data_IF_094894379356
#
_entry.id   IF_094894379356
#
_cell.length_a   1.000
_cell.length_b   1.000
_cell.length_c   1.000
_cell.angle_alpha   90.00
_cell.angle_beta   90.00
_cell.angle_gamma   90.00
#
_symmetry.space_group_name_H-M   'P 1'
#
loop_
_entity.id
_entity.type
_entity.pdbx_description
1 polymer ?
#
# COMPACT_ATOMS: atom_id res chain seq x y z
N UNK A 1 -6.29 7.05 46.05
CA UNK A 1 -7.94 6.23 46.15
C UNK A 1 -8.62 6.21 44.79
N UNK A 2 -8.82 5.23 43.92
CA UNK A 2 -9.22 5.05 42.67
C UNK A 2 -8.39 6.24 41.82
N UNK A 3 -6.96 5.90 41.36
CA UNK A 3 -6.41 7.32 41.15
C UNK A 3 -5.79 8.64 41.98
N UNK A 4 -6.59 8.98 42.86
CA UNK A 4 -6.61 10.33 43.11
C UNK A 4 -5.29 10.22 44.53
N UNK A 5 -4.68 11.15 44.46
CA UNK A 5 -3.85 11.47 46.29
C UNK A 5 -4.85 12.23 47.38
N UNK A 6 -5.16 12.02 48.01
CA UNK A 6 -5.88 12.30 49.28
C UNK A 6 -4.72 11.93 51.02
N UNK A 7 -3.56 11.87 50.48
CA UNK A 7 -2.32 11.82 51.96
C UNK A 7 -2.66 13.35 52.76
N UNK A 8 -2.78 13.65 54.17
CA UNK A 8 -2.80 14.37 54.99
C UNK A 8 -4.20 15.02 55.32
N UNK A 9 -4.95 14.25 54.27
CA UNK A 9 -7.06 15.14 54.56
C UNK A 9 -7.47 14.15 55.42
N UNK A 10 -8.02 14.79 56.47
CA UNK A 10 -9.20 13.80 56.95
C UNK A 10 -10.29 12.98 56.21
N UNK A 11 -10.93 11.64 57.24
CA UNK A 11 -11.92 11.17 55.91
C UNK A 11 -12.90 12.23 55.25
N UNK A 12 -13.45 13.12 56.45
CA UNK A 12 -14.35 13.59 55.46
C UNK A 12 -13.94 14.94 54.18
N UNK A 13 -12.72 15.24 54.55
CA UNK A 13 -12.33 16.21 53.12
C UNK A 13 -11.84 15.42 52.12
N UNK A 14 -11.44 14.06 52.40
CA UNK A 14 -11.16 13.10 51.31
C UNK A 14 -12.39 13.02 50.90
N UNK A 15 -13.48 12.07 51.62
CA UNK A 15 -14.80 12.03 50.88
C UNK A 15 -15.30 13.23 49.75
N UNK A 16 -15.20 14.11 50.37
CA UNK A 16 -15.69 15.16 49.57
C UNK A 16 -15.07 15.54 48.42
N UNK A 17 -13.69 15.27 48.09
CA UNK A 17 -12.77 15.07 47.26
C UNK A 17 -13.22 14.30 45.76
N UNK A 18 -13.50 12.83 46.51
CA UNK A 18 -13.80 11.34 45.89
C UNK A 18 -15.00 12.21 45.11
N UNK A 19 -16.20 12.69 46.12
CA UNK A 19 -17.39 12.45 45.53
C UNK A 19 -17.48 13.79 44.10
N UNK A 20 -16.50 14.65 44.07
CA UNK A 20 -16.57 16.00 43.41
C UNK A 20 -15.92 15.46 42.19
N UNK A 21 -14.92 14.18 42.20
CA UNK A 21 -14.00 13.73 40.97
C UNK A 21 -15.12 12.76 40.32
N UNK A 22 -15.93 11.56 41.11
CA UNK A 22 -16.72 11.02 40.58
C UNK A 22 -17.82 11.44 39.73
N UNK A 23 -17.91 12.70 40.21
CA UNK A 23 -19.48 13.48 39.83
C UNK A 23 -18.59 13.81 38.44
N UNK A 24 -17.54 14.60 38.54
CA UNK A 24 -16.46 15.11 37.22
C UNK A 24 -16.49 13.82 36.01
N UNK A 25 -16.25 12.35 36.86
CA UNK A 25 -15.98 11.51 35.94
C UNK A 25 -17.34 10.89 34.73
N UNK A 26 -18.38 10.97 36.14
CA UNK A 26 -19.66 10.80 35.38
C UNK A 26 -19.88 11.75 34.79
N UNK A 27 -19.87 12.72 34.46
CA UNK A 27 -20.64 13.91 33.56
C UNK A 27 -19.58 14.26 32.21
N UNK A 28 -18.63 13.00 32.47
CA UNK A 28 -17.71 12.55 30.91
C UNK A 28 -18.44 11.94 29.75
N UNK A 29 -17.50 12.06 28.51
CA UNK A 29 -18.31 11.14 27.14
C UNK A 29 -18.46 9.75 28.03
N UNK A 30 -19.50 8.58 27.68
CA UNK A 30 -19.15 7.35 27.42
C UNK A 30 -18.47 6.84 27.30
N UNK A 31 -17.85 5.22 28.27
CA UNK A 31 -16.93 4.44 27.85
C UNK A 31 -17.39 4.12 26.73
N UNK A 32 -16.09 3.50 26.05
CA UNK A 32 -16.01 3.02 24.53
C UNK A 32 -15.76 1.13 24.62
N UNK A 33 -16.70 0.51 24.51
CA UNK A 33 -15.89 -0.86 24.30
C UNK A 33 -16.16 -1.65 23.16
N UNK A 34 -15.09 -1.75 22.12
CA UNK A 34 -15.12 -2.49 20.58
C UNK A 34 -14.31 -3.79 20.47
N UNK A 35 -15.16 -4.18 19.90
CA UNK A 35 -14.06 -5.53 18.76
C UNK A 35 -14.66 -5.55 17.42
N UNK A 36 -14.29 -6.37 16.75
CA UNK A 36 -14.40 -6.54 15.28
C UNK A 36 -15.48 -6.33 14.68
N UNK A 37 -16.39 -6.39 15.23
CA UNK A 37 -17.88 -6.77 14.72
C UNK A 37 -18.78 -5.66 15.34
N UNK A 38 -18.32 -4.76 16.50
CA UNK A 38 -19.23 -3.14 16.70
C UNK A 38 -18.50 -2.52 17.31
N UNK A 39 -19.23 -1.65 17.90
CA UNK A 39 -18.57 -0.63 19.06
C UNK A 39 -19.83 -0.23 19.88
N UNK A 40 -19.87 -0.20 21.39
CA UNK A 40 -20.68 0.17 22.13
C UNK A 40 -20.06 1.34 23.48
N UNK A 41 -21.47 2.04 23.11
CA UNK A 41 -20.97 2.92 23.93
C UNK A 41 -21.90 2.63 25.37
N UNK A 42 -21.06 2.72 26.58
CA UNK A 42 -21.31 2.38 28.16
C UNK A 42 -21.48 3.32 28.43
N UNK A 43 -22.62 4.47 28.84
CA UNK A 43 -22.68 5.21 30.39
C UNK A 43 -22.17 5.07 31.58
N UNK A 44 -21.83 6.16 31.93
CA UNK A 44 -21.02 6.35 33.45
C UNK A 44 -21.60 6.39 34.03
N UNK A 45 -23.17 6.46 34.26
CA UNK A 45 -24.17 6.80 35.01
C UNK A 45 -24.74 4.88 35.29
N UNK A 46 -24.24 3.70 34.86
CA UNK A 46 -24.07 2.65 34.78
C UNK A 46 -23.44 2.38 36.18
N UNK A 47 -22.19 2.92 36.58
CA UNK A 47 -21.88 2.82 37.98
C UNK A 47 -21.92 3.31 38.89
N UNK A 48 -22.21 2.35 40.33
CA UNK A 48 -22.36 2.83 41.43
C UNK A 48 -21.65 2.75 42.09
N UNK A 49 -20.85 4.05 43.22
CA UNK A 49 -19.90 3.98 43.72
C UNK A 49 -20.23 3.76 45.41
N UNK A 50 -19.38 2.93 46.33
CA UNK A 50 -19.76 2.78 47.40
C UNK A 50 -19.02 3.48 48.11
N UNK A 51 -18.69 4.86 48.27
CA UNK A 51 -17.74 5.09 48.90
C UNK A 51 -17.62 4.36 50.97
N UNK A 52 -18.66 4.23 51.41
CA UNK A 52 -18.87 4.14 52.56
C UNK A 52 -17.93 2.88 52.94
N UNK A 53 -18.60 1.82 51.96
CA UNK A 53 -17.25 0.31 52.49
C UNK A 53 -15.70 1.32 51.78
N UNK A 54 -16.12 1.39 50.76
CA UNK A 54 -14.41 1.76 50.23
C UNK A 54 -13.32 2.67 51.42
N UNK A 55 -14.05 3.46 51.62
CA UNK A 55 -13.60 3.89 53.39
C UNK A 55 -13.55 3.39 54.51
N UNK A 56 -14.53 2.26 54.82
CA UNK A 56 -14.52 1.24 55.37
C UNK A 56 -12.80 0.18 55.22
N UNK A 57 -13.27 -0.11 54.00
CA UNK A 57 -11.86 -1.09 53.44
C UNK A 57 -10.35 -0.06 53.50
N UNK A 58 -10.72 1.01 53.37
CA UNK A 58 -9.21 1.89 53.48
C UNK A 58 -8.96 1.99 55.13
N UNK A 59 -9.99 2.30 56.33
CA UNK A 59 -9.23 2.21 57.25
C UNK A 59 -9.09 1.04 58.02
N UNK A 60 -9.61 -0.16 57.36
CA UNK A 60 -9.13 -1.49 57.95
C UNK A 60 -7.85 -1.71 57.61
N UNK A 61 -7.07 -1.42 56.36
CA UNK A 61 -6.21 -1.06 55.52
C UNK A 61 -4.82 -0.02 56.39
N UNK A 62 -5.59 0.39 56.83
CA UNK A 62 -4.91 1.91 57.77
C UNK A 62 -4.61 1.16 59.19
N UNK A 63 -5.18 -0.29 59.94
CA UNK A 63 -5.26 -0.43 61.10
C UNK A 63 -3.92 -0.94 61.09
N UNK A 64 -2.74 -0.69 61.96
CA UNK A 64 -1.90 -0.99 62.27
C UNK A 64 -1.64 -1.41 63.77
N UNK A 65 -0.71 -2.54 63.72
CA UNK A 65 -0.27 -3.36 65.12
C UNK A 65 0.66 -2.33 66.00
N UNK A 66 0.73 -2.24 67.30
CA UNK A 66 1.29 -0.95 68.10
C UNK A 66 2.94 -1.34 68.20
N UNK A 67 3.45 -2.15 67.59
CA UNK A 67 4.56 -2.34 67.12
C UNK A 67 5.14 -1.76 65.80
N UNK A 68 4.63 -1.41 64.84
CA UNK A 68 4.54 -0.45 64.11
C UNK A 68 4.97 1.16 64.25
N UNK A 69 5.14 1.66 65.09
CA UNK A 69 5.23 2.85 65.72
C UNK A 69 6.29 4.06 65.30
N UNK A 70 7.67 2.74 64.83
CA UNK A 70 8.93 3.67 64.47
C UNK A 70 9.08 2.80 62.82
N UNK A 71 7.92 2.81 62.53
CA UNK A 71 8.13 2.21 60.52
C UNK A 71 7.39 3.40 59.80
N UNK A 72 8.29 3.35 58.59
CA UNK A 72 7.87 4.57 57.71
C UNK A 72 6.71 4.56 57.10
N UNK A 73 5.65 5.54 56.81
CA UNK A 73 4.23 5.64 56.74
C UNK A 73 4.32 4.86 55.39
N UNK A 74 3.57 3.87 54.92
CA UNK A 74 2.94 3.13 53.83
C UNK A 74 1.98 3.47 53.19
N UNK A 75 2.19 3.37 51.76
CA UNK A 75 1.13 4.27 50.58
C UNK A 75 0.61 3.12 50.47
N UNK A 76 -0.68 3.38 50.89
CA UNK A 76 -1.90 2.67 50.75
C UNK A 76 -2.66 2.70 49.49
N UNK A 77 -2.65 2.02 48.44
CA UNK A 77 -3.09 1.60 47.49
C UNK A 77 -5.00 1.22 47.59
N UNK A 78 -5.75 1.94 47.74
CA UNK A 78 -7.27 1.19 47.84
C UNK A 78 -7.74 2.14 46.28
N UNK A 79 -8.55 0.52 45.84
CA UNK A 79 -9.02 1.10 44.76
C UNK A 79 -10.70 1.74 45.16
N UNK A 80 -11.63 1.97 44.34
CA UNK A 80 -13.21 2.15 44.65
C UNK A 80 -14.00 1.02 44.60
N UNK A 81 -14.67 0.93 45.19
CA UNK A 81 -15.57 0.04 45.27
C UNK A 81 -16.98 0.51 44.28
N UNK A 82 -17.10 -0.34 43.28
CA UNK A 82 -18.20 -0.30 42.44
C UNK A 82 -18.71 -0.74 41.59
N UNK A 83 -20.04 -1.29 41.59
CA UNK A 83 -20.64 -2.23 41.00
C UNK A 83 -21.67 -1.83 39.84
N UNK A 84 -21.89 -2.33 38.71
CA UNK A 84 -22.98 -1.92 37.90
C UNK A 84 -24.47 -1.95 38.15
N UNK A 85 -25.12 -1.31 37.92
CA UNK A 85 -26.54 -1.19 38.38
C UNK A 85 -27.24 -2.18 37.46
N UNK A 86 -27.82 -3.15 37.91
CA UNK A 86 -28.62 -4.25 36.91
C UNK A 86 -29.54 -3.65 36.05
N UNK A 87 -30.41 -2.78 36.54
CA UNK A 87 -31.63 -1.62 35.89
C UNK A 87 -30.82 -0.92 34.45
N UNK A 88 -29.48 -0.85 34.89
CA UNK A 88 -28.96 -0.09 33.45
C UNK A 88 -28.92 -1.05 32.85
N UNK A 89 -27.94 -2.07 33.41
CA UNK A 89 -27.13 -2.90 32.38
C UNK A 89 -28.12 -3.70 31.37
N UNK A 90 -29.30 -4.38 31.79
CA UNK A 90 -30.50 -4.51 30.97
C UNK A 90 -31.37 -3.58 29.93
N UNK A 91 -30.68 -2.13 30.20
CA UNK A 91 -30.89 -1.13 29.25
C UNK A 91 -30.41 -1.00 27.91
N UNK A 92 -28.78 -1.59 27.96
CA UNK A 92 -27.86 -1.89 27.09
C UNK A 92 -28.49 -3.16 26.15
N UNK A 93 -28.27 -2.78 25.07
CA UNK A 93 -28.21 -3.47 23.62
C UNK A 93 -26.91 -4.24 23.25
N UNK A 94 -26.50 -5.56 24.44
CA UNK A 94 -25.70 -6.07 24.06
C UNK A 94 -25.93 -7.16 22.77
N UNK A 95 -25.32 -7.40 21.90
CA UNK A 95 -25.42 -8.55 20.80
C UNK A 95 -24.71 -9.55 21.57
N UNK A 96 -25.90 -10.89 20.88
CA UNK A 96 -25.91 -12.23 21.51
C UNK A 96 -25.09 -12.71 21.94
N UNK A 97 -23.09 -12.43 20.94
CA UNK A 97 -22.15 -13.04 21.06
C UNK A 97 -21.44 -12.45 21.92
N UNK A 98 -21.83 -11.36 22.86
CA UNK A 98 -21.11 -10.82 24.21
C UNK A 98 -20.78 -11.53 25.15
N UNK A 99 -19.45 -11.51 25.81
CA UNK A 99 -19.55 -11.71 26.95
C UNK A 99 -19.53 -10.53 28.07
N UNK A 100 -21.19 -10.51 28.57
CA UNK A 100 -21.32 -9.06 29.03
C UNK A 100 -20.77 -9.27 30.53
N UNK A 101 -20.63 -10.40 31.15
CA UNK A 101 -20.06 -10.43 32.28
C UNK A 101 -18.78 -10.04 32.15
N UNK A 102 -17.66 -10.43 31.24
CA UNK A 102 -16.07 -10.15 31.17
C UNK A 102 -16.27 -8.24 30.38
N UNK A 103 -17.03 -7.97 29.65
CA UNK A 103 -17.27 -6.55 29.34
C UNK A 103 -17.32 -5.77 30.02
N UNK A 104 -18.36 -5.81 31.67
CA UNK A 104 -18.52 -5.51 32.39
C UNK A 104 -17.74 -5.01 33.59
N UNK A 105 -16.74 -6.43 33.68
CA UNK A 105 -15.41 -5.99 34.49
C UNK A 105 -14.40 -5.34 33.93
N UNK A 106 -14.05 -5.71 32.57
CA UNK A 106 -13.17 -4.44 32.16
C UNK A 106 -13.50 -2.79 31.98
N UNK A 107 -14.97 -2.91 32.30
CA UNK A 107 -15.59 -0.97 32.37
C UNK A 107 -15.66 -1.22 33.65
N UNK A 108 -16.11 -1.91 34.80
CA UNK A 108 -15.99 -1.62 35.80
C UNK A 108 -14.77 -1.42 36.94
N UNK A 109 -13.37 -2.03 35.92
CA UNK A 109 -12.11 -1.47 36.36
C UNK A 109 -11.76 -0.26 36.02
N UNK A 110 -12.55 0.48 34.49
CA UNK A 110 -12.20 1.82 33.99
C UNK A 110 -12.91 2.74 35.28
N UNK A 111 -14.13 2.67 36.04
CA UNK A 111 -15.06 3.30 36.58
C UNK A 111 -13.96 3.48 38.43
N UNK A 112 -13.37 2.02 38.72
CA UNK A 112 -12.46 1.78 40.01
C UNK A 112 -11.52 2.60 40.06
N UNK A 113 -10.81 3.41 39.08
CA UNK A 113 -9.68 3.89 38.74
C UNK A 113 -9.81 5.48 38.08
N UNK A 114 -11.68 6.12 37.71
CA UNK A 114 -11.84 6.94 37.18
C UNK A 114 -11.12 7.01 35.76
N UNK A 115 -10.55 5.99 35.12
CA UNK A 115 -10.09 6.50 33.88
C UNK A 115 -10.98 6.18 33.12
N UNK A 116 -10.97 6.19 31.55
CA UNK A 116 -11.73 5.89 30.36
C UNK A 116 -10.89 5.49 29.33
N UNK A 117 -10.56 4.80 29.36
CA UNK A 117 -9.93 3.51 28.63
C UNK A 117 -10.22 3.43 27.08
N UNK A 118 -9.97 2.82 25.99
CA UNK A 118 -10.99 1.89 25.14
C UNK A 118 -11.34 0.89 26.01
N UNK A 119 -12.19 -0.09 25.91
CA UNK A 119 -12.78 -1.17 26.39
C UNK A 119 -12.61 -2.22 25.88
N UNK A 120 -12.09 -3.71 25.67
CA UNK A 120 -12.70 -4.65 24.87
C UNK A 120 -14.02 -5.37 24.99
N UNK A 121 -14.52 -5.45 24.21
CA UNK A 121 -15.99 -5.76 24.01
C UNK A 121 -15.49 -7.59 23.90
N UNK A 122 -15.87 -8.32 25.07
CA UNK A 122 -15.49 -9.58 24.60
C UNK A 122 -16.49 -10.61 24.04
N UNK A 123 -15.83 -11.56 23.71
CA UNK A 123 -17.02 -12.46 23.24
C UNK A 123 -17.23 -13.97 23.82
N UNK A 124 -18.64 -14.18 23.86
CA UNK A 124 -18.75 -15.39 24.31
C UNK A 124 -18.05 -16.73 23.72
N UNK A 125 -17.85 -18.09 25.00
CA UNK A 125 -16.90 -19.37 24.74
C UNK A 125 -17.14 -19.89 23.26
N UNK A 126 -18.16 -19.69 22.91
CA UNK A 126 -19.06 -20.65 22.23
C UNK A 126 -19.22 -19.99 20.70
N UNK A 127 -18.14 -18.54 20.80
CA UNK A 127 -18.80 -17.68 19.30
C UNK A 127 -17.61 -17.84 18.62
N UNK A 128 -18.45 -18.79 17.49
CA UNK A 128 -16.64 -19.39 16.59
C UNK A 128 -16.92 -17.97 14.98
N UNK A 129 -17.53 -16.89 15.05
CA UNK A 129 -17.76 -15.73 14.22
C UNK A 129 -18.58 -16.05 13.23
N UNK A 130 -19.62 -15.50 13.07
CA UNK A 130 -20.44 -15.61 11.51
C UNK A 130 -19.40 -14.85 10.77
N UNK A 131 -19.02 -15.47 9.43
CA UNK A 131 -17.99 -14.91 9.02
C UNK A 131 -19.35 -14.91 7.47
N UNK A 132 -19.68 -14.00 7.06
CA UNK A 132 -19.92 -13.38 5.35
C UNK A 132 -19.42 -13.35 4.68
N UNK A 133 -19.36 -14.54 3.36
CA UNK A 133 -17.89 -14.05 2.50
C UNK A 133 -19.02 -12.76 1.67
N UNK A 134 -17.91 -12.20 1.23
CA UNK A 134 -18.17 -10.91 0.94
C UNK A 134 -17.34 -10.53 -0.73
N UNK A 135 -16.45 -10.90 -1.13
CA UNK A 135 -15.84 -11.48 -2.43
C UNK A 135 -15.49 -12.57 -2.94
N UNK A 136 -15.45 -12.87 -4.08
CA UNK A 136 -15.05 -14.18 -4.15
C UNK A 136 -14.02 -14.17 -5.79
N UNK A 137 -12.71 -15.00 -6.07
CA UNK A 137 -12.07 -15.02 -7.32
C UNK A 137 -11.92 -16.66 -7.53
N UNK A 138 -11.87 -17.22 -8.49
CA UNK A 138 -11.64 -18.56 -9.47
C UNK A 138 -10.83 -17.91 -9.80
N UNK A 139 -9.46 -18.57 -10.24
CA UNK A 139 -8.23 -18.32 -11.24
C UNK A 139 -7.92 -19.83 -11.39
N UNK A 140 -7.55 -20.20 -12.65
CA UNK A 140 -6.72 -21.20 -13.34
C UNK A 140 -5.18 -21.04 -12.86
N UNK A 141 -4.47 -21.43 -12.69
CA UNK A 141 -3.06 -21.83 -12.73
C UNK A 141 -2.54 -21.55 -13.77
N UNK A 142 -1.78 -21.20 -14.35
CA UNK A 142 -0.99 -21.51 -15.89
C UNK A 142 0.05 -21.88 -15.61
N UNK A 143 0.27 -23.37 -16.64
CA UNK A 143 0.82 -24.23 -16.53
C UNK A 143 2.80 -23.91 -16.80
N UNK A 144 2.90 -22.81 -16.53
CA UNK A 144 4.44 -22.23 -16.68
C UNK A 144 4.11 -21.47 -15.55
N UNK A 145 3.75 -21.95 -14.43
CA UNK A 145 3.51 -21.24 -12.64
C UNK A 145 3.91 -22.44 -12.19
N UNK A 146 4.67 -22.47 -11.53
CA UNK A 146 5.04 -23.63 -10.10
C UNK A 146 4.26 -23.95 -9.40
N UNK A 147 3.40 -24.89 -9.45
CA UNK A 147 2.11 -25.26 -8.77
C UNK A 147 3.01 -25.10 -7.08
N UNK A 148 4.21 -26.36 -6.75
CA UNK A 148 4.39 -26.06 -5.43
C UNK A 148 4.70 -24.43 -4.72
N UNK A 149 4.90 -23.24 -5.35
CA UNK A 149 5.30 -22.12 -4.76
C UNK A 149 3.59 -21.64 -4.93
N UNK A 150 3.02 -21.45 -5.97
CA UNK A 150 1.30 -21.51 -5.56
C UNK A 150 0.67 -21.86 -4.13
N UNK A 151 0.74 -22.61 -4.47
CA UNK A 151 0.50 -23.80 -3.14
C UNK A 151 0.76 -23.35 -1.55
N UNK A 152 1.69 -22.92 -1.60
CA UNK A 152 2.99 -23.08 0.09
C UNK A 152 2.43 -20.76 -0.28
N UNK A 153 2.11 -20.17 -1.33
CA UNK A 153 1.59 -19.15 -1.39
C UNK A 153 0.44 -18.86 -0.90
N UNK A 154 -0.48 -19.71 -1.01
CA UNK A 154 -1.51 -19.90 -1.02
C UNK A 154 -2.35 -20.27 0.69
N UNK A 155 -1.42 -21.43 0.61
CA UNK A 155 -0.99 -21.64 2.35
C UNK A 155 -1.19 -20.71 3.85
N UNK A 156 0.05 -19.66 3.11
CA UNK A 156 0.50 -18.27 3.50
C UNK A 156 -1.01 -17.68 4.34
N UNK A 157 -1.33 -16.96 2.52
CA UNK A 157 -2.84 -16.51 2.74
C UNK A 157 -3.79 -17.16 3.29
N UNK A 158 -4.23 -18.20 3.35
CA UNK A 158 -5.37 -18.67 4.28
C UNK A 158 -5.42 -18.41 5.65
N UNK A 159 -6.63 -17.61 5.83
CA UNK A 159 -6.89 -17.44 7.25
C UNK A 159 -6.18 -15.71 7.27
N UNK A 160 -5.30 -14.96 7.01
CA UNK A 160 -4.91 -14.05 6.85
C UNK A 160 -5.54 -12.69 7.12
N UNK A 161 -5.38 -12.20 8.35
CA UNK A 161 -6.29 -10.61 8.76
C UNK A 161 -6.07 -9.65 7.77
N UNK A 162 -6.90 -8.45 7.22
CA UNK A 162 -6.84 -7.07 6.92
C UNK A 162 -7.47 -6.26 8.10
N UNK A 163 -6.64 -5.60 9.12
CA UNK A 163 -7.06 -5.51 10.37
C UNK A 163 -7.79 -4.31 9.49
N UNK A 164 -8.70 -3.62 10.46
CA UNK A 164 -9.50 -2.33 10.31
C UNK A 164 -8.66 -1.46 10.64
N UNK A 165 -8.99 -0.20 9.61
CA UNK A 165 -8.09 0.78 10.05
C UNK A 165 -6.16 0.92 9.84
N UNK A 166 -6.08 -0.20 8.83
CA UNK A 166 -4.59 -0.72 8.59
C UNK A 166 -4.02 -0.67 7.57
N UNK A 167 -3.30 -1.32 7.43
CA UNK A 167 -2.15 -1.08 5.79
C UNK A 167 -2.48 -2.70 5.67
N UNK A 168 -3.01 -3.55 4.06
CA UNK A 168 -2.61 -4.35 3.99
C UNK A 168 -1.33 -4.21 2.97
N UNK A 169 0.01 -4.98 2.99
CA UNK A 169 0.73 -4.94 2.38
C UNK A 169 1.32 -6.30 2.10
N UNK A 170 1.33 -7.24 0.58
CA UNK A 170 1.47 -8.40 0.08
C UNK A 170 2.62 -8.88 0.25
N UNK A 171 4.02 -7.89 0.08
CA UNK A 171 5.11 -8.59 0.19
C UNK A 171 5.17 -8.91 2.09
N UNK A 172 4.45 -7.89 2.82
CA UNK A 172 4.74 -8.15 4.26
C UNK A 172 4.47 -9.24 4.43
N UNK A 173 3.43 -10.06 4.06
CA UNK A 173 2.74 -10.93 4.26
C UNK A 173 3.00 -12.39 3.37
N UNK A 174 3.20 -12.36 2.18
CA UNK A 174 3.78 -13.58 1.62
C UNK A 174 4.98 -13.73 1.57
N UNK A 175 5.77 -14.10 2.35
CA UNK A 175 7.30 -14.14 2.53
C UNK A 175 7.37 -15.52 1.94
N UNK A 176 8.37 -15.74 0.70
CA UNK A 176 8.92 -16.72 0.60
C UNK A 176 10.47 -17.30 0.83
N UNK A 177 10.56 -18.50 0.98
CA UNK A 177 12.18 -19.43 1.30
C UNK A 177 13.28 -18.64 0.02
N UNK A 178 14.16 -18.28 0.57
CA UNK A 178 15.12 -17.87 0.05
C UNK A 178 15.43 -19.13 -1.20
N UNK A 179 15.16 -20.18 -1.21
CA UNK A 179 15.34 -21.47 -2.06
C UNK A 179 14.56 -21.18 -3.20
N UNK A 180 13.48 -20.16 -2.61
CA UNK A 180 12.14 -20.11 -4.28
C UNK A 180 12.59 -19.26 -4.82
N UNK A 181 13.31 -18.41 -4.86
CA UNK A 181 14.60 -17.29 -6.09
C UNK A 181 13.58 -17.54 -7.56
N UNK A 182 12.74 -16.28 -8.13
CA UNK A 182 12.25 -16.24 -9.17
C UNK A 182 10.59 -16.59 -9.01
N UNK A 183 9.82 -16.27 -8.33
CA UNK A 183 9.01 -16.61 -7.65
C UNK A 183 7.43 -15.26 -8.27
N UNK A 184 8.08 -14.60 -8.78
CA UNK A 184 7.52 -13.00 -9.20
C UNK A 184 6.08 -13.20 -9.92
N UNK A 185 6.18 -14.23 -10.58
CA UNK A 185 5.31 -14.42 -11.69
C UNK A 185 3.68 -15.02 -10.38
N UNK A 186 4.27 -16.40 -9.67
CA UNK A 186 3.64 -16.79 -9.17
C UNK A 186 2.60 -15.64 -8.12
N UNK A 187 4.00 -15.06 -7.46
CA UNK A 187 3.43 -13.97 -6.28
C UNK A 187 2.16 -12.99 -6.99
N UNK A 188 2.59 -12.51 -8.27
CA UNK A 188 1.79 -11.36 -9.04
C UNK A 188 0.53 -12.14 -9.97
N UNK A 189 0.38 -13.45 -9.82
CA UNK A 189 -1.00 -14.49 -10.40
C UNK A 189 -1.84 -14.18 -9.02
N UNK A 190 -1.11 -14.79 -7.82
CA UNK A 190 -2.10 -14.52 -6.61
C UNK A 190 -2.72 -12.80 -6.21
N UNK A 191 -1.69 -11.97 -6.43
CA UNK A 191 -1.60 -10.70 -6.13
C UNK A 191 -2.88 -10.00 -7.10
N UNK A 192 -2.53 -10.50 -8.07
CA UNK A 192 -4.21 -10.17 -9.32
C UNK A 192 -5.35 -10.30 -8.68
N UNK A 193 -5.30 -11.83 -7.94
CA UNK A 193 -6.92 -12.34 -7.38
C UNK A 193 -7.00 -11.23 -6.11
N UNK A 194 -6.53 -11.26 -5.39
CA UNK A 194 -6.38 -10.03 -3.97
C UNK A 194 -6.78 -8.41 -4.75
N UNK A 195 -6.30 -8.57 -5.81
CA UNK A 195 -6.86 -7.17 -6.40
C UNK A 195 -8.21 -6.97 -7.22
N UNK A 196 -8.75 -8.46 -7.87
CA UNK A 196 -9.86 -8.33 -7.73
C UNK A 196 -10.78 -8.64 -6.79
N UNK A 197 -10.22 -9.13 -6.03
CA UNK A 197 -11.43 -9.68 -4.67
C UNK A 197 -11.10 -7.68 -3.92
N UNK A 198 -10.42 -6.93 -3.52
CA UNK A 198 -10.42 -5.22 -3.46
C UNK A 198 -11.52 -4.83 -4.05
N UNK A 199 -11.34 -5.12 -5.83
CA UNK A 199 -12.41 -4.13 -6.60
C UNK A 199 -13.91 -4.79 -6.23
N UNK A 200 -14.38 -5.72 -5.66
CA UNK A 200 -15.51 -6.24 -4.51
C UNK A 200 -16.06 -6.21 -3.72
N UNK A 201 -15.14 -5.02 -3.17
CA UNK A 201 -15.19 -4.31 -1.75
C UNK A 201 -14.93 -2.92 -1.79
N UNK A 202 -14.79 -2.26 -0.27
CA UNK A 202 -14.64 -0.98 0.24
C UNK A 202 -12.92 -0.68 0.08
N UNK A 203 -12.26 -1.44 0.38
CA UNK A 203 -11.01 -1.55 0.50
C UNK A 203 -10.29 -0.35 -0.81
N UNK A 204 -9.33 0.63 -0.29
CA UNK A 204 -8.79 1.33 -0.54
C UNK A 204 -7.56 1.01 -1.16
N UNK A 205 -7.19 0.80 -2.60
CA UNK A 205 -6.06 0.66 -3.41
C UNK A 205 -4.98 1.95 -3.53
N UNK A 206 -3.91 1.28 -2.60
CA UNK A 206 -3.12 2.58 -2.16
C UNK A 206 -2.10 2.31 -3.35
N UNK A 207 -1.64 1.22 -3.50
CA UNK A 207 -0.48 0.65 -4.83
C UNK A 207 -0.97 -0.65 -5.59
N UNK A 208 -0.82 -0.11 -7.07
CA UNK A 208 -0.97 -1.39 -7.65
C UNK A 208 -0.08 -1.10 -9.25
N UNK A 209 0.82 -2.50 -9.41
CA UNK A 209 1.67 -1.82 -10.64
C UNK A 209 0.85 -2.81 -11.93
N UNK A 210 0.73 -2.31 -12.69
CA UNK A 210 0.02 -3.05 -13.81
C UNK A 210 0.70 -4.23 -14.53
N UNK A 211 1.12 -4.87 -15.52
CA UNK A 211 1.59 -6.02 -16.29
C UNK A 211 1.73 -4.99 -17.65
N UNK A 212 2.67 -5.44 -18.20
CA UNK A 212 3.29 -4.89 -19.66
C UNK A 212 2.31 -5.60 -20.96
N UNK A 213 1.92 -6.59 -20.23
CA UNK A 213 1.20 -7.58 -21.44
C UNK A 213 0.02 -8.31 -20.54
N UNK A 214 -1.13 -8.54 -21.47
CA UNK A 214 -2.41 -9.14 -20.77
C UNK A 214 -2.42 -10.31 -20.46
N UNK A 215 -2.77 -10.82 -18.69
CA UNK A 215 -2.69 -12.41 -18.32
C UNK A 215 -4.04 -13.19 -19.02
N UNK A 216 -3.43 -14.25 -19.06
CA UNK A 216 -4.05 -15.48 -19.83
C UNK A 216 -4.86 -15.72 -18.88
N UNK A 217 -5.26 -15.77 -17.42
CA UNK A 217 -6.02 -16.62 -16.18
C UNK A 217 -6.90 -15.10 -15.73
N UNK A 218 -6.97 -14.38 -16.44
CA UNK A 218 -8.16 -13.28 -15.56
C UNK A 218 -8.30 -12.14 -17.22
N UNK A 219 -9.54 -11.21 -16.78
CA UNK A 219 -9.62 -10.32 -17.71
C UNK A 219 -8.84 -9.14 -17.22
N UNK A 220 -8.50 -8.45 -19.03
CA UNK A 220 -7.51 -7.13 -19.25
C UNK A 220 -7.76 -6.86 -18.22
N UNK A 221 -7.38 -5.95 -17.68
CA UNK A 221 -7.04 -4.66 -16.28
C UNK A 221 -7.32 -5.51 -14.88
N UNK A 222 -7.00 -6.21 -14.98
CA UNK A 222 -7.32 -7.35 -13.17
C UNK A 222 -5.66 -7.54 -12.76
N UNK A 223 -4.93 -7.58 -13.66
CA UNK A 223 -3.68 -7.94 -13.55
C UNK A 223 -2.42 -7.04 -12.27
N UNK A 224 -2.35 -7.42 -11.34
CA UNK A 224 -1.00 -6.92 -10.57
C UNK A 224 0.24 -7.49 -10.58
N UNK A 225 1.01 -6.46 -10.44
CA UNK A 225 2.26 -7.44 -10.27
C UNK A 225 3.45 -6.63 -9.19
N UNK A 226 3.72 -8.04 -8.89
CA UNK A 226 4.53 -7.92 -7.37
C UNK A 226 6.06 -8.21 -7.69
N UNK A 227 7.22 -7.58 -7.01
CA UNK A 227 8.40 -7.88 -7.17
C UNK A 227 9.07 -7.25 -5.94
N UNK A 228 9.65 -8.58 -5.29
CA UNK A 228 10.72 -7.78 -4.37
C UNK A 228 11.80 -7.33 -4.23
N UNK A 229 12.37 -7.20 -5.31
CA UNK A 229 13.56 -6.87 -5.86
C UNK A 229 13.37 -5.40 -6.28
N UNK A 230 12.60 -4.72 -7.20
CA UNK A 230 11.96 -3.85 -7.26
C UNK A 230 11.34 -2.64 -6.55
N UNK A 231 10.69 -3.24 -5.91
CA UNK A 231 9.45 -2.92 -4.69
C UNK A 231 8.32 -2.89 -4.89
N UNK A 232 7.78 -3.73 -5.76
CA UNK A 232 6.61 -3.47 -7.00
C UNK A 232 5.52 -4.36 -5.74
N UNK A 233 5.06 -3.36 -5.01
CA UNK A 233 3.82 -4.38 -4.20
C UNK A 233 2.25 -4.03 -4.58
N UNK A 234 1.02 -4.69 -3.74
CA UNK A 234 -0.14 -4.50 -3.71
C UNK A 234 -0.52 -4.12 -2.51
N UNK A 235 -0.91 -2.99 -2.50
CA UNK A 235 -1.27 -2.34 -0.68
C UNK A 235 -2.81 -1.75 -0.79
N UNK A 236 -3.48 -1.88 0.27
CA UNK A 236 -4.59 -1.45 0.70
C UNK A 236 -4.81 -0.80 1.72
N UNK A 237 -5.66 -0.35 1.99
CA UNK A 237 -5.88 0.46 3.19
C UNK A 237 -7.60 0.03 3.59
N UNK A 238 -7.68 -0.27 4.66
CA UNK A 238 -8.91 -1.23 4.83
C UNK A 238 -9.64 0.12 6.06
N UNK A 239 -10.76 0.72 5.39
CA UNK A 239 -11.38 1.70 5.91
C UNK A 239 -12.49 1.39 7.13
N UNK A 240 -12.65 0.25 7.02
CA UNK A 240 -13.71 -0.12 8.08
C UNK A 240 -13.45 -0.56 9.97
N UNK A 241 -14.16 -0.67 10.35
CA UNK A 241 -14.09 -1.25 11.69
C UNK A 241 -14.11 -2.48 11.81
N UNK A 242 -14.25 -3.16 11.21
CA UNK A 242 -14.05 -4.76 11.00
C UNK A 242 -12.96 -5.33 10.57
N UNK A 243 -12.05 -6.19 10.26
CA UNK A 243 -11.28 -7.18 10.00
C UNK A 243 -12.18 -7.71 8.86
N UNK A 244 -11.24 -7.75 7.68
CA UNK A 244 -11.62 -9.23 6.45
C UNK A 244 -10.98 -10.06 7.15
N UNK A 245 -11.11 -11.56 6.60
CA UNK A 245 -10.44 -12.36 6.73
C UNK A 245 -9.91 -13.05 5.22
N UNK A 246 -8.76 -13.03 5.01
CA UNK A 246 -8.60 -14.20 3.47
C UNK A 246 -8.73 -15.41 3.68
N UNK A 247 -9.72 -16.22 2.84
CA UNK A 247 -9.85 -17.23 2.51
C UNK A 247 -9.13 -17.53 1.66
N UNK A 248 -8.41 -18.69 1.24
CA UNK A 248 -7.51 -19.03 -0.20
C UNK A 248 -7.25 -20.68 -0.34
N UNK A 249 -7.91 -21.06 -0.74
CA UNK A 249 -7.76 -22.43 -1.30
C UNK A 249 -7.26 -22.96 -2.37
N UNK A 250 -6.80 -24.31 -2.93
CA UNK A 250 -6.35 -25.11 -3.89
C UNK A 250 -7.21 -26.56 -3.75
N UNK A 251 -8.15 -25.83 -5.22
CA UNK A 251 -8.86 -27.92 -5.85
C UNK A 251 -8.12 -27.38 -7.34
N UNK A 252 -7.15 -28.71 -7.49
CA UNK A 252 -6.89 -28.95 -8.47
C UNK A 252 -5.79 -28.16 -9.25
N UNK A 253 -6.13 -27.58 -10.35
CA UNK A 253 -5.14 -26.31 -11.09
C UNK A 253 -6.07 -25.01 -10.86
N UNK A 254 -7.25 -25.26 -9.73
CA UNK A 254 -7.84 -23.79 -9.70
C UNK A 254 -7.65 -23.14 -8.03
N UNK A 255 -6.97 -21.79 -8.05
CA UNK A 255 -7.07 -20.84 -6.84
C UNK A 255 -8.38 -20.93 -6.68
N UNK A 256 -8.85 -20.74 -5.70
CA UNK A 256 -10.17 -20.09 -4.67
C UNK A 256 -9.54 -18.67 -4.18
N UNK A 257 -9.82 -17.90 -3.91
CA UNK A 257 -9.60 -16.55 -3.05
C UNK A 257 -10.98 -16.09 -2.73
N UNK A 258 -11.38 -15.61 -1.59
CA UNK A 258 -12.65 -14.82 -0.78
C UNK A 258 -11.51 -14.35 0.22
N UNK A 259 -12.86 -13.08 0.50
CA UNK A 259 -12.88 -11.91 1.89
C UNK A 259 -14.30 -12.70 2.13
N UNK A 260 -13.80 -13.14 3.68
CA UNK A 260 -14.27 -12.60 4.96
C UNK A 260 -15.06 -11.83 5.80
N UNK A 261 -16.24 -11.53 6.25
CA UNK A 261 -16.32 -10.93 7.14
C UNK A 261 -17.38 -10.90 8.10
N UNK A 262 -17.44 -10.22 9.42
CA UNK A 262 -18.32 -10.49 10.68
C UNK A 262 -19.77 -9.79 10.03
N UNK A 263 -19.70 -8.99 9.18
CA UNK A 263 -20.97 -8.09 9.05
C UNK A 263 -20.69 -7.18 7.67
N UNK A 264 -21.52 -8.34 6.73
CA UNK A 264 -21.43 -7.33 4.90
C UNK A 264 -22.47 -7.04 4.80
N UNK A 265 -22.93 -5.61 5.13
CA UNK A 265 -24.01 -4.69 3.92
C UNK A 265 -23.24 -4.25 2.74
N UNK A 266 -22.09 -5.20 2.60
CA UNK A 266 -20.87 -4.80 1.48
C UNK A 266 -21.64 -4.71 0.12
N UNK A 267 -21.85 -4.13 -0.58
CA UNK A 267 -22.40 -5.14 -2.31
C UNK A 267 -21.35 -3.90 -2.98
N UNK A 268 -20.52 -4.51 -3.57
CA UNK A 268 -19.48 -3.85 -4.13
C UNK A 268 -19.83 -4.61 -6.05
N UNK A 269 -19.61 -3.99 -6.54
CA UNK A 269 -18.95 -4.74 -7.85
C UNK A 269 -17.91 -4.09 -8.81
N UNK A 270 -17.68 -4.78 -9.98
CA UNK A 270 -16.54 -4.24 -10.99
C UNK A 270 -17.20 -4.45 -12.34
N UNK A 271 -16.64 -3.53 -13.10
CA UNK A 271 -16.21 -3.31 -14.33
C UNK A 271 -15.61 -3.12 -15.05
N UNK A 272 -14.88 -3.79 -16.52
CA UNK A 272 -13.95 -3.30 -17.54
C UNK A 272 -14.84 -2.19 -19.02
N UNK A 273 -14.34 -1.39 -19.04
CA UNK A 273 -15.35 -0.40 -19.55
C UNK A 273 -13.73 0.37 -21.11
N UNK A 274 -13.99 0.69 -21.62
CA UNK A 274 -13.43 1.26 -22.63
C UNK A 274 -11.57 0.71 -23.24
N UNK A 275 -12.48 -0.66 -23.74
CA UNK A 275 -11.78 -1.55 -23.97
C UNK A 275 -11.25 -0.75 -25.02
N UNK A 276 -10.15 -0.80 -25.98
CA UNK A 276 -9.56 -0.34 -27.75
C UNK A 276 -8.31 -0.78 -27.44
N UNK A 277 -8.05 -0.93 -29.00
CA UNK A 277 -7.06 -1.99 -29.60
C UNK A 277 -6.17 -0.93 -30.18
N UNK A 278 -4.84 -0.74 -29.89
CA UNK A 278 -3.94 0.15 -29.86
C UNK A 278 -2.93 -0.92 -31.25
N UNK A 279 -3.48 -0.27 -32.53
CA UNK A 279 -2.64 -0.72 -34.04
C UNK A 279 -0.91 -0.71 -33.32
N UNK A 280 -0.48 -1.53 -34.05
CA UNK A 280 0.80 -1.71 -34.71
C UNK A 280 1.19 -1.19 -35.77
N UNK A 281 2.77 -0.52 -35.79
CA UNK A 281 3.29 -0.10 -36.63
C UNK A 281 4.32 -0.81 -37.17
N UNK A 282 4.30 -1.06 -38.60
CA UNK A 282 5.32 -2.13 -39.50
C UNK A 282 6.90 -0.86 -40.20
N UNK A 283 7.68 -1.78 -38.93
CA UNK A 283 8.92 -1.38 -39.39
C UNK A 283 9.87 -1.88 -40.29
N UNK A 284 10.01 -0.84 -41.37
CA UNK A 284 10.82 -1.76 -42.43
C UNK A 284 12.51 -1.23 -42.08
N UNK A 285 13.34 -2.26 -41.98
CA UNK A 285 15.06 -2.13 -42.15
C UNK A 285 15.18 -2.81 -43.25
N UNK A 286 16.54 -2.12 -43.74
CA UNK A 286 16.99 -2.44 -45.02
C UNK A 286 18.23 -3.67 -44.70
N UNK A 287 18.42 -4.90 -45.51
CA UNK A 287 19.11 -5.77 -45.66
C UNK A 287 19.76 -5.89 -46.83
N UNK A 288 20.96 -5.66 -47.05
CA UNK A 288 21.76 -5.94 -47.99
C UNK A 288 21.59 -6.57 -48.68
N UNK A 289 22.09 -8.40 -47.80
CA UNK A 289 21.71 -9.82 -48.81
C UNK A 289 20.77 -10.30 -49.06
N UNK A 290 18.98 -9.51 -48.20
CA UNK A 290 18.22 -10.44 -49.54
C UNK A 290 18.50 -10.04 -50.81
N UNK A 291 17.84 -10.80 -51.38
CA UNK A 291 17.21 -10.84 -53.26
C UNK A 291 16.97 -9.44 -53.50
N UNK A 292 17.36 -8.64 -54.43
CA UNK A 292 15.91 -7.76 -55.17
C UNK A 292 14.76 -8.11 -54.67
N UNK A 293 13.68 -7.17 -54.84
CA UNK A 293 12.77 -7.67 -54.48
C UNK A 293 11.68 -8.72 -53.32
N UNK A 294 12.92 -9.20 -52.46
CA UNK A 294 12.69 -10.06 -51.35
C UNK A 294 12.30 -9.34 -50.13
N UNK A 295 11.37 -10.06 -49.36
CA UNK A 295 11.09 -9.17 -47.65
C UNK A 295 10.97 -10.62 -46.91
N UNK A 296 11.73 -9.93 -46.08
CA UNK A 296 11.69 -11.12 -44.53
C UNK A 296 10.89 -10.65 -43.34
N UNK A 297 9.90 -11.33 -42.82
CA UNK A 297 9.35 -10.64 -41.48
C UNK A 297 10.09 -11.32 -40.18
N UNK A 298 10.72 -10.18 -39.55
CA UNK A 298 11.41 -10.79 -38.52
C UNK A 298 10.62 -10.73 -37.46
N UNK A 299 9.70 -10.17 -37.26
CA UNK A 299 8.91 -10.04 -36.08
C UNK A 299 7.65 -9.90 -36.79
N UNK A 300 6.38 -10.51 -35.89
CA UNK A 300 4.86 -10.27 -36.49
C UNK A 300 4.28 -8.80 -35.60
N UNK A 301 3.86 -8.54 -36.37
CA UNK A 301 2.69 -7.09 -35.50
C UNK A 301 1.74 -7.56 -34.14
N UNK A 302 1.45 -7.05 -33.45
CA UNK A 302 0.87 -7.32 -32.26
C UNK A 302 0.22 -5.83 -31.94
N UNK A 303 -1.46 -5.93 -31.98
CA UNK A 303 -2.08 -4.59 -31.39
C UNK A 303 -1.91 -4.98 -29.80
N UNK A 304 -1.47 -3.76 -29.51
CA UNK A 304 -1.45 -3.35 -27.76
C UNK A 304 -3.27 -3.14 -27.28
N UNK A 305 -3.02 -3.02 -26.75
CA UNK A 305 -5.27 -2.41 -25.60
C UNK A 305 -4.51 -1.43 -24.56
N UNK A 306 -5.85 -0.87 -24.73
CA UNK A 306 -6.28 0.07 -23.54
C UNK A 306 -7.25 -0.04 -22.76
N UNK A 307 -7.59 -0.13 -21.38
CA UNK A 307 -8.46 -0.71 -21.21
C UNK A 307 -8.72 -0.07 -19.81
N UNK A 308 -10.14 0.53 -18.95
CA UNK A 308 -10.32 1.38 -17.68
C UNK A 308 -11.06 -0.01 -17.07
N UNK A 309 -10.77 -0.11 -16.07
CA UNK A 309 -11.32 -0.50 -14.83
C UNK A 309 -12.36 0.16 -13.54
N UNK A 310 -13.64 0.35 -13.59
CA UNK A 310 -14.41 0.97 -12.50
C UNK A 310 -15.10 -0.18 -11.38
N UNK A 311 -14.77 0.73 -10.51
CA UNK A 311 -15.58 0.25 -9.21
C UNK A 311 -17.12 0.51 -8.85
N UNK A 312 -17.78 0.05 -8.39
CA UNK A 312 -19.64 0.49 -8.43
C UNK A 312 -19.90 -0.25 -6.50
N UNK A 313 -20.46 1.09 -5.92
CA UNK A 313 -20.86 0.80 -4.90
C UNK A 313 -22.78 0.72 -5.89
N UNK A 314 -22.99 -0.32 -5.12
CA UNK A 314 -24.31 -0.86 -5.33
C UNK A 314 -25.71 -0.63 -4.09
N UNK A 315 -25.20 -0.49 -2.99
CA UNK A 315 -25.32 0.41 -1.79
C UNK A 315 -26.32 1.75 -2.36
N UNK A 316 -25.38 2.60 -2.82
CA UNK A 316 -25.67 3.57 -3.37
C UNK A 316 -25.59 3.93 -4.62
N UNK A 317 -27.40 4.57 -4.96
CA UNK A 317 -27.91 4.92 -6.50
C UNK A 317 -26.58 5.95 -6.97
N UNK A 318 -25.75 5.41 -7.61
CA UNK A 318 -24.66 6.19 -9.03
C UNK A 318 -23.39 6.39 -8.22
N UNK A 319 -22.73 5.42 -7.46
CA UNK A 319 -21.52 5.55 -7.05
C UNK A 319 -20.75 4.56 -7.99
N UNK A 320 -20.29 5.07 -8.71
CA UNK A 320 -19.26 4.86 -9.77
C UNK A 320 -17.59 5.54 -10.07
N UNK A 321 -16.98 4.44 -9.52
CA UNK A 321 -15.31 5.00 -9.54
C UNK A 321 -14.83 4.14 -9.98
N UNK A 322 -13.45 5.45 -10.75
CA UNK A 322 -12.59 4.81 -11.70
C UNK A 322 -11.29 4.36 -11.23
N UNK A 323 -11.25 3.32 -10.95
CA UNK A 323 -9.89 2.39 -10.16
C UNK A 323 -8.29 2.61 -11.12
N UNK A 324 -8.50 2.18 -12.32
CA UNK A 324 -6.86 1.99 -12.95
C UNK A 324 -7.78 2.01 -14.81
N UNK A 325 -6.41 2.35 -14.96
CA UNK A 325 -6.57 3.15 -16.58
C UNK A 325 -5.07 2.29 -17.04
N UNK A 326 -5.32 0.68 -18.01
CA UNK A 326 -4.01 -0.14 -17.95
C UNK A 326 -3.98 0.48 -19.52
N UNK A 327 -2.41 0.53 -20.23
CA UNK A 327 -1.95 0.34 -21.45
C UNK A 327 -1.33 -0.13 -21.87
N UNK A 328 -1.21 -1.50 -22.33
CA UNK A 328 -0.18 -2.52 -22.94
C UNK A 328 0.03 -2.04 -24.13
N UNK A 329 1.06 -1.88 -24.24
CA UNK A 329 2.14 -1.19 -25.68
C UNK A 329 1.95 -2.25 -26.76
N UNK A 330 1.78 -2.10 -28.62
CA UNK A 330 2.00 -2.82 -29.40
C UNK A 330 3.18 -3.39 -29.31
N UNK A 331 3.27 -4.55 -29.90
CA UNK A 331 4.14 -5.06 -30.27
C UNK A 331 4.63 -4.70 -32.15
N UNK A 332 5.34 -4.07 -32.29
CA UNK A 332 5.66 -3.35 -33.87
C UNK A 332 5.80 -4.69 -34.78
N UNK A 333 5.42 -4.93 -36.27
CA UNK A 333 5.96 -5.94 -37.28
C UNK A 333 7.19 -5.11 -37.47
N UNK A 334 8.35 -6.11 -37.64
CA UNK A 334 9.58 -5.81 -38.75
C UNK A 334 9.45 -6.52 -39.85
N UNK A 335 9.99 -5.72 -41.24
CA UNK A 335 9.81 -6.63 -42.57
C UNK A 335 11.50 -6.10 -42.35
N UNK A 336 12.44 -7.05 -42.95
CA UNK A 336 13.36 -6.97 -43.66
C UNK A 336 13.39 -6.76 -45.14
N UNK A 337 13.66 -5.73 -45.64
CA UNK A 337 13.37 -5.19 -46.89
C UNK A 337 14.85 -5.18 -47.98
N UNK A 338 14.86 -5.60 -49.08
CA UNK A 338 16.10 -5.53 -49.92
C UNK A 338 16.41 -4.12 -50.32
N UNK A 339 18.10 -3.87 -50.50
CA UNK A 339 17.90 -2.44 -50.87
C UNK A 339 18.03 -2.70 -52.48
N UNK A 340 17.02 -1.51 -52.96
CA UNK A 340 17.28 -1.49 -54.73
C UNK A 340 18.04 -0.85 -54.90
N UNK A 341 19.08 -1.91 -55.75
CA UNK A 341 19.94 -1.66 -56.48
C UNK A 341 19.31 -0.37 -57.85
N UNK A 342 19.37 0.77 -57.86
CA UNK A 342 18.92 1.24 -59.04
C UNK A 342 20.44 0.85 -60.29
N UNK A 343 20.29 0.04 -60.82
CA UNK A 343 21.02 0.09 -62.34
C UNK A 343 20.36 0.17 -63.71
N UNK A 344 20.65 1.55 -63.55
CA UNK A 344 20.44 2.14 -65.30
C UNK A 344 19.20 1.69 -66.08
N UNK A 345 18.05 2.15 -66.06
CA UNK A 345 17.12 2.31 -67.38
C UNK A 345 16.63 3.76 -67.21
N UNK A 346 17.68 5.04 -67.93
CA UNK A 346 16.82 5.66 -67.52
C UNK A 346 15.66 5.68 -69.56
N UNK A 347 14.32 6.02 -69.27
CA UNK A 347 13.37 6.19 -70.29
C UNK A 347 12.82 7.49 -69.74
N UNK A 348 12.84 8.12 -70.64
CA UNK A 348 12.29 9.49 -70.23
C UNK A 348 10.75 9.33 -70.49
N UNK A 349 10.28 10.27 -70.26
CA UNK A 349 8.67 10.89 -69.96
C UNK A 349 7.57 10.02 -70.03
N UNK A 350 7.22 9.99 -68.63
CA UNK A 350 5.74 10.06 -68.73
C UNK A 350 5.54 11.38 -67.33
N UNK A 351 5.02 12.47 -67.65
CA UNK A 351 4.48 13.80 -67.30
C UNK A 351 3.11 13.00 -66.32
N UNK A 352 3.18 13.24 -64.61
CA UNK A 352 1.60 13.09 -63.75
C UNK A 352 1.35 14.18 -62.78
N UNK A 353 0.84 15.14 -62.84
CA UNK A 353 0.67 16.33 -61.95
C UNK A 353 1.01 16.18 -60.97
N UNK A 354 1.49 17.55 -60.16
CA UNK A 354 1.77 17.67 -58.83
C UNK A 354 0.03 17.94 -58.01
N UNK A 355 -0.13 16.94 -57.29
CA UNK A 355 -1.24 16.63 -56.25
C UNK A 355 -0.44 16.59 -55.36
N UNK A 356 -1.01 18.06 -54.47
CA UNK A 356 -0.51 18.95 -52.92
C UNK A 356 -0.44 17.45 -52.04
N UNK A 357 0.48 17.41 -51.08
CA UNK A 357 0.42 16.56 -50.03
C UNK A 357 -0.27 17.83 -49.11
N UNK A 358 -1.59 17.84 -48.62
CA UNK A 358 -1.98 18.68 -47.28
C UNK A 358 -1.47 17.04 -46.56
N UNK A 359 -0.94 17.37 -45.45
CA UNK A 359 -0.92 16.24 -44.34
C UNK A 359 -1.36 17.52 -43.14
N UNK A 360 -2.39 16.31 -42.89
CA UNK A 360 -3.13 16.97 -41.60
C UNK A 360 -2.34 17.08 -40.29
N UNK A 361 -1.43 18.01 -40.47
CA UNK A 361 -0.48 17.67 -38.87
C UNK A 361 -0.37 19.36 -38.77
N UNK A 362 -1.99 20.02 -38.12
CA UNK A 362 -2.16 21.62 -37.67
C UNK A 362 -1.87 20.19 -35.77
N UNK A 363 -1.11 20.56 -35.36
CA UNK A 363 -1.06 20.67 -33.64
C UNK A 363 0.85 20.74 -33.59
N UNK A 364 1.78 20.52 -33.80
CA UNK A 364 3.11 20.65 -33.64
C UNK A 364 3.30 21.79 -33.02
N UNK A 365 3.27 23.30 -33.38
CA UNK A 365 2.83 24.72 -32.86
C UNK A 365 2.69 25.02 -32.03
N UNK A 366 1.26 24.42 -31.40
CA UNK A 366 0.57 24.87 -29.79
C UNK A 366 1.86 23.97 -28.87
N UNK A 367 1.99 22.49 -28.56
CA UNK A 367 2.78 22.36 -27.88
C UNK A 367 3.93 22.62 -27.56
N UNK A 368 4.42 22.79 -28.49
CA UNK A 368 5.82 23.44 -29.00
C UNK A 368 6.08 25.57 -28.30
N UNK A 369 4.50 26.00 -28.57
CA UNK A 369 4.38 27.17 -28.21
C UNK A 369 3.99 26.84 -26.27
N UNK A 370 3.20 26.39 -26.25
CA UNK A 370 2.96 26.08 -24.75
C UNK A 370 4.35 25.79 -23.37
N UNK A 371 4.89 24.52 -24.28
CA UNK A 371 5.92 24.38 -23.24
C UNK A 371 7.20 25.77 -23.25
N UNK A 372 6.90 26.29 -24.36
CA UNK A 372 8.51 27.38 -24.33
C UNK A 372 7.65 28.51 -23.42
N UNK A 373 6.57 28.97 -23.06
CA UNK A 373 6.46 30.11 -22.51
C UNK A 373 5.96 30.02 -20.61
N UNK A 374 5.59 28.94 -20.72
CA UNK A 374 5.30 28.28 -19.28
C UNK A 374 6.68 28.35 -18.73
N UNK A 375 7.75 27.33 -19.21
CA UNK A 375 8.95 27.26 -18.86
C UNK A 375 9.86 28.14 -18.81
N UNK A 376 9.88 29.05 -19.74
CA UNK A 376 10.43 30.81 -19.85
C UNK A 376 9.90 31.60 -18.45
N UNK A 377 8.49 31.44 -18.15
CA UNK A 377 8.51 32.44 -17.03
C UNK A 377 8.41 31.92 -15.60
N UNK A 378 8.66 30.74 -15.57
CA UNK A 378 9.42 29.68 -14.42
C UNK A 378 10.57 30.33 -14.15
N UNK A 379 11.96 29.98 -15.28
CA UNK A 379 13.03 30.15 -15.43
C UNK A 379 13.31 31.55 -15.05
N UNK A 380 12.37 32.60 -15.41
CA UNK A 380 12.83 33.78 -15.05
C UNK A 380 12.13 34.41 -13.74
N UNK A 381 11.78 34.00 -13.63
CA UNK A 381 11.41 34.35 -11.69
C UNK A 381 12.11 33.47 -10.97
N UNK A 382 13.12 32.32 -11.42
CA UNK A 382 14.13 31.65 -10.50
C UNK A 382 14.94 32.52 -10.75
N UNK A 383 15.13 33.15 -11.86
CA UNK A 383 16.64 33.93 -11.64
C UNK A 383 16.85 35.44 -11.20
N UNK A 384 15.45 35.92 -10.70
CA UNK A 384 15.05 37.08 -10.25
C UNK A 384 14.94 36.54 -8.58
N UNK A 385 14.35 35.92 -8.17
CA UNK A 385 14.47 35.23 -6.63
C UNK A 385 14.63 34.14 -6.61
N UNK A 386 15.44 33.63 -5.93
CA UNK A 386 16.02 32.18 -5.86
C UNK A 386 15.13 31.12 -4.95
N UNK A 387 14.66 31.93 -3.91
CA UNK A 387 13.55 31.37 -2.92
C UNK A 387 12.57 30.93 -3.87
N UNK A 388 11.96 31.08 -4.95
CA UNK A 388 11.13 30.84 -6.19
C UNK A 388 10.96 29.21 -6.19
N UNK A 389 12.35 28.51 -6.24
CA UNK A 389 12.78 26.71 -6.83
C UNK A 389 12.81 26.16 -5.88
N UNK A 390 12.93 26.52 -4.35
CA UNK A 390 13.14 25.94 -3.08
C UNK A 390 11.91 25.29 -2.43
N UNK A 391 10.70 26.02 -2.91
CA UNK A 391 9.53 24.95 -2.13
C UNK A 391 8.99 24.38 -3.45
N UNK A 392 9.81 23.42 -3.42
CA UNK A 392 9.22 22.32 -4.07
C UNK A 392 7.87 21.53 -3.78
N UNK A 393 7.09 21.84 -3.65
CA UNK A 393 5.55 20.96 -2.99
C UNK A 393 4.45 21.71 -4.40
N UNK A 394 4.25 22.64 -5.20
CA UNK A 394 3.19 23.09 -6.01
C UNK A 394 3.33 23.18 -7.16
N UNK A 395 4.15 22.16 -7.65
CA UNK A 395 4.10 21.85 -9.48
C UNK A 395 4.85 20.23 -9.94
N UNK A 396 3.60 19.70 -9.35
CA UNK A 396 3.87 17.96 -10.28
C UNK A 396 3.44 17.94 -11.37
N UNK A 397 2.51 19.20 -11.93
CA UNK A 397 2.30 19.35 -13.38
C UNK A 397 3.91 19.37 -14.77
N UNK A 398 4.84 19.45 -14.44
CA UNK A 398 5.70 19.58 -15.29
C UNK A 398 6.94 18.36 -15.62
N UNK A 399 6.59 17.42 -14.36
CA UNK A 399 7.57 16.05 -14.29
C UNK A 399 6.54 15.01 -15.45
N UNK A 400 5.24 15.23 -15.41
CA UNK A 400 4.11 14.45 -16.49
C UNK A 400 3.98 14.41 -17.79
N UNK A 401 5.39 15.27 -18.33
CA UNK A 401 5.02 15.96 -19.81
C UNK A 401 6.19 15.51 -20.50
N UNK A 402 6.84 15.08 -20.24
CA UNK A 402 8.58 14.81 -20.34
C UNK A 402 8.98 13.28 -21.31
N UNK A 403 8.68 12.72 -22.50
CA UNK A 403 9.16 11.48 -22.26
C UNK A 403 10.71 11.04 -21.89
N UNK A 404 10.73 9.79 -21.45
CA UNK A 404 12.16 9.29 -20.71
C UNK A 404 13.14 9.43 -21.93
N UNK A 405 12.90 9.82 -22.71
CA UNK A 405 14.00 9.70 -24.03
C UNK A 405 14.85 10.91 -23.67
N UNK A 406 14.40 12.28 -23.01
CA UNK A 406 15.04 13.72 -23.04
C UNK A 406 14.94 13.66 -21.62
N UNK A 407 15.18 12.68 -20.79
CA UNK A 407 15.37 12.60 -19.23
C UNK A 407 16.11 13.19 -18.67
N UNK A 408 17.98 12.71 -19.57
CA UNK A 408 19.22 12.83 -19.50
C UNK A 408 19.08 14.02 -19.96
N UNK A 409 18.80 14.83 -21.09
CA UNK A 409 19.27 16.07 -21.11
C UNK A 409 18.55 16.65 -20.35
N UNK A 410 17.68 16.61 -19.11
CA UNK A 410 17.55 17.65 -18.19
C UNK A 410 18.41 17.40 -16.86
N UNK A 411 18.94 15.68 -16.87
CA UNK A 411 20.07 15.94 -15.74
C UNK A 411 21.46 16.71 -16.37
N UNK A 412 21.73 16.85 -17.75
CA UNK A 412 23.09 17.25 -18.13
C UNK A 412 22.54 18.73 -17.81
N UNK A 413 21.57 19.07 -18.56
CA UNK A 413 21.13 20.87 -18.08
C UNK A 413 21.29 21.24 -16.69
N UNK A 414 20.97 20.63 -15.40
CA UNK A 414 20.33 20.57 -14.29
C UNK A 414 22.31 20.81 -13.85
N UNK A 415 22.80 19.62 -14.29
CA UNK A 415 24.25 19.18 -13.56
C UNK A 415 25.16 20.39 -14.29
N UNK A 416 25.06 21.16 -15.52
CA UNK A 416 25.25 22.13 -16.00
C UNK A 416 25.35 23.44 -14.84
N UNK A 417 24.10 23.73 -14.41
CA UNK A 417 23.16 24.86 -14.01
C UNK A 417 24.25 24.59 -12.37
N UNK A 418 24.23 23.34 -11.99
CA UNK A 418 24.77 23.21 -10.72
C UNK A 418 26.46 23.66 -10.75
N UNK A 419 26.95 23.50 -11.84
CA UNK A 419 28.56 23.61 -12.74
C UNK A 419 28.80 25.04 -12.42
N UNK A 420 27.88 25.81 -12.85
CA UNK A 420 28.08 27.28 -13.21
C UNK A 420 27.66 27.99 -11.59
N UNK A 421 26.75 27.44 -10.68
CA UNK A 421 26.87 27.93 -9.75
C UNK A 421 27.87 27.81 -8.41
N UNK A 422 28.93 27.18 -8.96
CA UNK A 422 29.82 27.26 -8.23
C UNK A 422 31.05 27.74 -8.72
N UNK A 423 31.78 28.42 -9.71
CA UNK A 423 32.75 28.12 -10.65
C UNK A 423 32.10 30.20 -11.47
N UNK A 424 32.45 31.20 -10.47
CA UNK A 424 32.99 32.63 -10.64
C UNK A 424 34.13 32.88 -11.98
N UNK A 425 33.84 31.40 -13.17
CA UNK A 425 35.11 32.36 -14.28
C UNK A 425 35.15 31.68 -15.61
N UNK A 426 34.30 32.46 -16.43
CA UNK A 426 33.86 31.69 -17.50
C UNK A 426 34.48 31.08 -18.97
N UNK A 427 35.89 31.20 -18.01
CA UNK A 427 37.03 31.38 -19.51
C UNK A 427 37.50 29.41 -19.55
N UNK A 428 37.14 28.41 -18.72
CA UNK A 428 37.37 27.24 -18.66
C UNK A 428 36.66 25.88 -19.43
N UNK A 429 35.59 27.13 -19.91
CA UNK A 429 34.16 25.94 -20.77
C UNK A 429 34.58 25.44 -21.96
N UNK A 430 35.33 27.28 -22.77
CA UNK A 430 35.79 26.23 -23.77
C UNK A 430 36.48 25.21 -24.58
N UNK A 431 37.73 24.94 -23.47
CA UNK A 431 38.50 23.85 -23.74
C UNK A 431 38.27 22.49 -23.38
N UNK A 432 37.14 22.35 -22.29
CA UNK A 432 36.74 20.96 -22.63
C UNK A 432 35.70 20.42 -23.59
N UNK A 433 35.02 21.23 -24.07
CA UNK A 433 34.04 20.93 -25.01
C UNK A 433 34.82 20.33 -26.02
N UNK A 434 35.66 20.49 -26.81
CA UNK A 434 36.42 20.02 -27.98
C UNK A 434 37.44 18.79 -28.25
N UNK A 435 37.59 18.13 -27.14
CA UNK A 435 37.95 16.44 -27.55
C UNK A 435 37.26 15.29 -26.78
N UNK A 436 37.12 15.39 -28.63
CA UNK A 436 36.44 13.85 -28.48
C UNK A 436 37.85 13.26 -28.47
N UNK A 437 37.78 11.99 -27.27
CA UNK A 437 38.47 10.95 -27.01
C UNK A 437 38.49 10.40 -26.31
N UNK A 438 37.82 9.48 -26.69
CA UNK A 438 38.10 7.85 -25.44
C UNK A 438 37.74 8.17 -24.09
N UNK A 439 36.16 7.89 -23.41
CA UNK A 439 36.18 7.51 -21.84
C UNK A 439 36.89 5.94 -21.81
N UNK A 440 37.58 6.25 -20.32
CA UNK A 440 38.34 4.65 -20.21
C UNK A 440 37.51 3.67 -19.21
N UNK A 441 37.65 2.38 -19.94
CA UNK A 441 37.23 1.52 -19.47
C UNK A 441 37.78 1.15 -18.20
N UNK A 442 37.20 2.00 -16.92
CA UNK A 442 38.04 1.64 -15.35
C UNK A 442 36.99 2.05 -14.41
N UNK A 443 36.16 0.66 -14.88
CA UNK A 443 34.84 1.13 -13.25
C UNK A 443 33.72 -0.23 -13.45
N UNK A 444 34.20 -1.23 -13.98
CA UNK A 444 33.85 -2.65 -13.93
C UNK A 444 34.93 -3.37 -13.43
N UNK A 445 34.83 -3.59 -11.87
CA UNK A 445 35.60 -5.33 -11.28
C UNK A 445 35.10 -5.16 -9.57
N UNK A 446 34.38 -5.90 -9.05
CA UNK A 446 33.86 -5.91 -7.84
C UNK A 446 35.10 -6.60 -7.41
N UNK A 447 35.01 -6.29 -5.88
CA UNK A 447 36.79 -6.71 -4.73
C UNK A 447 36.00 -7.95 -4.45
N UNK A 448 36.93 -9.13 -4.73
CA UNK A 448 37.04 -10.43 -4.15
C UNK A 448 37.74 -10.28 -2.84
N UNK A 449 37.05 -10.86 -1.74
CA UNK A 449 37.82 -10.78 -0.40
C UNK A 449 38.13 -12.02 -0.10
N UNK A 450 39.55 -12.17 -0.26
CA UNK A 450 40.53 -13.38 -0.35
C UNK A 450 40.38 -13.99 0.96
N UNK A 451 39.91 -15.23 1.81
CA UNK A 451 40.24 -16.04 2.75
C UNK A 451 41.97 -16.03 2.48
N UNK A 452 42.92 -15.74 3.98
CA UNK A 452 44.16 -16.17 4.22
C UNK A 452 44.66 -17.03 5.48
N UNK A 453 44.08 -18.06 5.36
CA UNK A 453 44.84 -18.59 6.44
C UNK A 453 45.85 -18.64 7.40
N UNK A 454 45.82 -18.35 8.52
CA UNK A 454 46.79 -18.67 9.33
C UNK A 454 46.60 -19.53 10.56
N UNK A 455 47.70 -20.33 10.41
CA UNK A 455 47.98 -21.74 11.04
C UNK A 455 48.48 -21.17 12.11
N UNK A 456 47.87 -21.38 13.42
CA UNK A 456 48.87 -21.74 14.60
C UNK A 456 48.88 -22.86 15.55
N UNK A 457 49.37 -23.79 15.80
CA UNK A 457 49.15 -25.30 16.66
C UNK A 457 48.98 -24.99 18.05
N UNK A 458 48.33 -25.51 18.36
CA UNK A 458 48.44 -26.44 19.94
C UNK A 458 47.71 -27.23 20.30
N UNK A 459 47.84 -28.46 20.28
CA UNK A 459 47.98 -29.35 21.15
C UNK A 459 46.54 -29.19 22.24
N UNK A 460 46.00 -30.86 22.68
CA UNK A 460 45.46 -31.46 23.34
C UNK A 460 43.86 -32.49 23.48
N UNK A 461 43.98 -33.58 23.29
CA UNK A 461 43.52 -34.39 23.95
C UNK A 461 41.96 -34.01 24.87
N UNK A 462 40.97 -34.52 25.09
CA UNK A 462 40.95 -36.01 24.88
C UNK A 462 39.10 -36.21 25.05
N UNK A 463 38.64 -37.42 24.46
CA UNK A 463 37.23 -38.10 25.29
C UNK A 463 36.02 -37.54 25.17
N UNK A 464 35.26 -37.50 24.63
CA UNK A 464 34.36 -39.48 24.54
C UNK A 464 33.30 -39.39 23.12
#
# INVERSE_FOLDING_TARGET
MGGIEIEGQSIKEARQVLEEKIETWKNGSPLIAKNDYETIEISRDLFVFDLDKTFQQLEEKMQRHWSSFFMKQKNIKQELIVEPSAEAVDMIDFPEYTDVEQTLTYATQQAKHLTAQSITLTYTEDWDGEQEQIAIIKLKIPNTHSAPTVEYAVEILDGQLIEPNNLFSFLDVVVLPSEVADSEEELSFLASGLYALALQTDLEILERHARQSPASYLETGLEATVDGEENLDLKFYHTNNYSFTIEAGLSGEEVELALTAPNADLNYSYSIENEREIAYRTIYRYNPELKPGAENVLQEGKAGKHVEVYRMNNTMEANKELISRDFYPPIHQIIEVAIKHETDEIDEASTVEDEQFETPFENEDIVKNLLDSKVRSILQNCAEDPSFCEETDQNEEIVEFLPEKDFWKLLIMLYVLETLSENENPAIIEEELRTDEEFPAEWLEPEEESEKEMEVDSSREEVQ
#
